data_IF_733928706792
#
_entry.id   IF_733928706792
#
_cell.length_a   1.000
_cell.length_b   1.000
_cell.length_c   1.000
_cell.angle_alpha   90.00
_cell.angle_beta   90.00
_cell.angle_gamma   90.00
#
_symmetry.space_group_name_H-M   'P 1'
#
loop_
_entity.id
_entity.type
_entity.pdbx_description
1 polymer ?
#
# COMPACT_ATOMS: atom_id res chain seq x y z
N UNK A 1 -5.17 -13.64 -1.26
CA UNK A 1 -4.13 -13.64 -0.39
C UNK A 1 -3.09 -12.96 -0.58
N UNK A 2 -3.00 -11.54 -0.24
CA UNK A 2 -1.94 -10.68 -0.74
C UNK A 2 -0.69 -11.60 -0.06
N UNK A 3 0.47 -11.69 -0.40
CA UNK A 3 1.31 -12.92 -0.23
C UNK A 3 2.38 -11.62 0.67
N UNK A 4 2.31 -10.57 0.44
CA UNK A 4 3.59 -9.52 0.90
C UNK A 4 3.18 -9.23 2.32
N UNK A 5 3.70 -9.51 3.49
CA UNK A 5 3.38 -9.50 4.70
C UNK A 5 3.90 -8.09 5.12
N UNK A 6 3.46 -7.29 5.72
CA UNK A 6 3.77 -5.60 6.08
C UNK A 6 4.75 -6.18 6.98
N UNK A 7 5.67 -7.00 8.12
CA UNK A 7 6.40 -7.38 8.45
C UNK A 7 7.64 -7.55 7.41
N UNK A 8 7.61 -8.16 6.45
CA UNK A 8 8.51 -8.21 5.32
C UNK A 8 9.42 -6.63 5.07
N UNK A 9 8.52 -5.36 4.74
CA UNK A 9 8.28 -4.34 4.15
C UNK A 9 9.43 -3.44 6.03
N UNK A 10 8.69 -3.83 6.83
CA UNK A 10 9.26 -3.13 7.96
C UNK A 10 10.79 -3.59 8.51
N UNK A 11 10.87 -4.86 8.07
CA UNK A 11 12.43 -5.49 7.68
C UNK A 11 13.05 -4.93 6.84
N UNK A 12 13.37 -4.76 5.54
CA UNK A 12 13.86 -4.02 4.75
C UNK A 12 14.47 -2.50 5.24
N UNK A 13 13.05 -2.16 5.52
CA UNK A 13 12.82 -0.80 6.17
C UNK A 13 13.64 -0.12 6.79
N UNK A 14 13.68 -1.22 8.14
CA UNK A 14 14.95 -1.31 9.27
C UNK A 14 16.57 -1.63 8.77
N UNK A 15 16.50 -2.11 8.26
CA UNK A 15 18.16 -2.08 7.64
C UNK A 15 18.14 -1.14 6.50
N UNK A 16 17.49 -0.99 5.54
CA UNK A 16 17.98 0.12 4.39
C UNK A 16 17.56 1.65 4.78
N UNK A 17 17.34 1.78 5.89
CA UNK A 17 17.04 3.60 6.32
C UNK A 17 15.90 4.05 4.95
N UNK A 18 15.06 3.30 4.02
CA UNK A 18 14.14 3.25 2.93
C UNK A 18 12.68 3.34 3.76
N UNK A 19 12.33 4.14 2.95
CA UNK A 19 10.41 3.90 3.60
C UNK A 19 9.50 3.49 2.51
N UNK A 20 8.55 2.75 3.50
CA UNK A 20 8.05 1.65 2.80
C UNK A 20 6.19 2.51 2.96
N UNK A 21 5.84 2.03 1.70
CA UNK A 21 4.02 2.60 1.61
C UNK A 21 3.46 1.20 0.87
N UNK A 22 2.53 1.33 1.31
CA UNK A 22 1.23 0.75 0.48
C UNK A 22 0.84 0.74 -0.89
N UNK A 23 0.68 -0.60 -1.25
CA UNK A 23 0.59 -0.63 -2.92
C UNK A 23 -0.43 -1.81 -2.75
N UNK A 24 -1.60 -1.15 -3.40
CA UNK A 24 -2.87 -1.82 -2.90
C UNK A 24 -3.09 -3.00 -4.96
N UNK A 25 -3.05 -4.43 -4.92
CA UNK A 25 -3.46 -4.89 -6.16
C UNK A 25 -4.83 -5.18 -7.11
N UNK A 26 -5.85 -4.75 -5.97
CA UNK A 26 -7.01 -4.88 -5.52
C UNK A 26 -7.81 -6.24 -5.88
N UNK A 27 -7.00 -7.17 -5.31
CA UNK A 27 -7.89 -8.46 -5.00
C UNK A 27 -8.37 -8.50 -3.63
N UNK A 28 -7.91 -7.59 -2.76
CA UNK A 28 -8.59 -8.16 -1.25
C UNK A 28 -8.79 -6.74 -0.66
N UNK A 29 -9.20 -6.05 -0.31
CA UNK A 29 -9.90 -5.30 0.60
C UNK A 29 -9.55 -5.45 1.92
N UNK A 30 -9.12 -5.07 2.76
CA UNK A 30 -8.96 -4.63 4.22
C UNK A 30 -10.35 -4.93 5.03
N UNK A 31 -10.66 -5.28 6.43
CA UNK A 31 -11.80 -4.78 7.11
C UNK A 31 -11.71 -3.46 6.89
N UNK A 32 -11.06 -2.68 7.47
CA UNK A 32 -10.95 -1.18 7.72
C UNK A 32 -11.43 -0.21 6.24
N UNK A 33 -10.68 -0.65 5.74
CA UNK A 33 -11.06 -0.24 4.50
C UNK A 33 -12.55 -0.68 3.78
N UNK A 34 -12.93 -1.94 3.95
CA UNK A 34 -14.30 -2.30 3.68
C UNK A 34 -15.55 -1.45 4.50
N UNK A 35 -15.32 -1.09 5.74
CA UNK A 35 -15.99 -0.56 6.80
C UNK A 35 -15.92 0.84 6.49
N UNK A 36 -14.49 1.41 6.08
CA UNK A 36 -14.39 2.58 5.74
C UNK A 36 -15.09 3.28 4.51
N UNK A 37 -16.31 1.82 3.45
CA UNK A 37 -16.56 2.25 1.82
C UNK A 37 -15.68 2.51 1.08
N UNK A 38 -14.17 2.10 1.19
CA UNK A 38 -13.39 2.32 0.08
C UNK A 38 -13.63 1.61 -1.44
N UNK A 39 -13.39 1.89 -2.40
CA UNK A 39 -14.11 1.36 -3.23
C UNK A 39 -12.55 1.40 -4.44
N UNK A 40 -12.63 0.24 -5.43
CA UNK A 40 -11.72 0.18 -6.38
C UNK A 40 -10.95 1.86 -6.16
N UNK A 41 -12.08 2.57 -6.99
CA UNK A 41 -11.25 4.20 -7.41
C UNK A 41 -10.72 4.86 -6.63
N UNK A 42 -10.86 4.46 -5.23
CA UNK A 42 -10.32 5.72 -3.91
C UNK A 42 -8.85 4.52 -3.90
N UNK A 43 -9.11 3.34 -4.03
CA UNK A 43 -7.89 2.44 -3.67
C UNK A 43 -6.61 2.91 -4.96
N UNK A 44 -7.09 2.86 -5.75
CA UNK A 44 -5.87 3.99 -7.05
C UNK A 44 -5.68 4.84 -6.84
N UNK A 45 -6.91 5.90 -6.50
CA UNK A 45 -6.45 7.08 -6.19
C UNK A 45 -5.25 6.90 -4.74
N UNK A 46 -5.01 6.21 -4.15
CA UNK A 46 -3.90 6.14 -3.28
C UNK A 46 -2.65 5.19 -3.64
N UNK A 47 -3.38 4.37 -4.75
CA UNK A 47 -1.42 3.85 -4.98
C UNK A 47 -1.03 4.97 -6.03
N UNK A 48 -2.13 5.67 -6.70
CA UNK A 48 -1.25 6.52 -7.64
C UNK A 48 -0.55 7.77 -6.63
N UNK A 49 -1.03 8.00 -5.34
CA UNK A 49 -0.05 9.06 -4.70
C UNK A 49 1.04 8.71 -3.88
N UNK A 50 0.95 7.29 -3.81
CA UNK A 50 2.36 6.52 -3.29
C UNK A 50 3.24 6.53 -4.44
N UNK A 51 2.71 6.22 -5.97
CA UNK A 51 3.51 6.16 -7.21
C UNK A 51 4.29 7.65 -6.84
N UNK A 52 3.25 8.28 -7.14
CA UNK A 52 3.74 9.77 -7.29
C UNK A 52 5.21 10.61 -6.36
N UNK A 53 4.52 10.13 -5.11
CA UNK A 53 5.85 9.91 -4.13
C UNK A 53 7.10 9.23 -4.39
N UNK A 54 7.17 7.99 -4.57
CA UNK A 54 8.12 7.05 -4.91
C UNK A 54 8.66 7.72 -5.96
N UNK A 55 8.18 7.98 -7.55
CA UNK A 55 8.88 8.34 -8.93
C UNK A 55 9.18 10.08 -8.61
N UNK A 56 9.04 10.64 -7.82
CA UNK A 56 9.40 12.37 -7.76
C UNK A 56 8.60 13.00 -8.70
N UNK A 57 7.24 12.77 -9.41
CA UNK A 57 6.61 13.08 -10.05
C UNK A 57 5.79 14.44 -9.04
#
# INVERSE_FOLDING_TARGET
>A
MELSNHKLADNLASESNLPTAEFHTCHNITSDDFEAGECYVSLMERNYNTLKTALGK
#
